data_IF_985257827678
#
_entry.id   IF_985257827678
#
_cell.length_a   1.000
_cell.length_b   1.000
_cell.length_c   1.000
_cell.angle_alpha   90.00
_cell.angle_beta   90.00
_cell.angle_gamma   90.00
#
_symmetry.space_group_name_H-M   'P 1'
#
loop_
_entity.id
_entity.type
_entity.pdbx_description
1 polymer ?
#
# COMPACT_ATOMS: atom_id res chain seq x y z
N UNK A 1 -38.36 -28.77 44.52
CA UNK A 1 -38.38 -27.45 44.91
C UNK A 1 -37.13 -27.03 45.05
N UNK A 2 -35.90 -26.46 43.93
CA UNK A 2 -35.03 -25.71 43.95
C UNK A 2 -34.42 -25.62 42.46
N UNK A 3 -35.73 -24.27 42.63
CA UNK A 3 -35.74 -23.32 41.17
C UNK A 3 -34.65 -22.40 41.71
N UNK A 4 -33.80 -21.59 40.67
CA UNK A 4 -32.75 -20.60 40.56
C UNK A 4 -31.84 -20.48 40.03
N UNK A 5 -30.61 -19.61 39.29
CA UNK A 5 -31.10 -18.56 38.80
C UNK A 5 -30.02 -18.46 37.47
N UNK A 6 -30.13 -18.30 36.10
CA UNK A 6 -29.69 -18.15 35.19
C UNK A 6 -29.01 -16.51 35.30
N UNK A 7 -28.43 -15.91 35.64
CA UNK A 7 -28.19 -14.59 35.35
C UNK A 7 -26.46 -14.24 36.26
N UNK A 8 -25.37 -13.46 36.03
CA UNK A 8 -25.11 -12.79 35.52
C UNK A 8 -23.57 -13.45 34.41
N UNK A 9 -23.68 -13.71 33.43
CA UNK A 9 -21.82 -13.76 32.72
C UNK A 9 -21.81 -12.87 32.29
N UNK A 10 -20.87 -11.87 33.56
CA UNK A 10 -20.35 -10.36 33.48
C UNK A 10 -19.77 -10.31 32.04
N UNK A 11 -20.80 -9.45 30.78
CA UNK A 11 -19.83 -8.91 29.79
C UNK A 11 -17.87 -8.68 30.02
N UNK A 12 -17.16 -9.06 30.16
CA UNK A 12 -15.85 -8.47 29.74
C UNK A 12 -15.73 -8.21 28.17
N UNK A 13 -16.27 -6.51 28.48
CA UNK A 13 -16.14 -5.33 27.41
C UNK A 13 -14.56 -5.45 26.78
N UNK A 14 -14.50 -6.42 25.71
CA UNK A 14 -13.64 -6.45 24.66
C UNK A 14 -13.51 -5.03 24.70
N UNK A 15 -12.48 -4.14 25.36
CA UNK A 15 -11.60 -3.17 24.37
C UNK A 15 -11.02 -3.16 23.65
N UNK A 16 -11.34 -3.49 22.33
CA UNK A 16 -10.79 -3.44 20.86
C UNK A 16 -9.85 -2.09 21.00
N UNK A 17 -9.04 -2.10 21.57
CA UNK A 17 -7.77 -1.23 21.09
C UNK A 17 -7.44 -1.62 19.81
N UNK A 18 -7.74 -0.23 18.98
CA UNK A 18 -7.49 -0.03 17.73
C UNK A 18 -5.85 0.11 17.62
N UNK A 19 -5.21 -1.08 17.72
CA UNK A 19 -3.62 -0.70 17.44
C UNK A 19 -3.35 -0.65 16.13
N UNK A 20 -3.29 0.81 16.05
CA UNK A 20 -2.74 1.42 14.62
C UNK A 20 -1.60 0.53 14.67
N UNK A 21 -1.18 -0.41 14.28
CA UNK A 21 0.21 -1.23 13.93
C UNK A 21 0.74 -0.40 12.78
N UNK A 22 1.72 0.50 13.01
CA UNK A 22 2.57 1.44 12.15
C UNK A 22 3.71 -0.30 11.93
N UNK A 23 4.32 -0.27 10.61
CA UNK A 23 4.81 -1.13 10.46
C UNK A 23 6.68 -0.96 11.03
N UNK A 24 7.18 -1.32 12.00
CA UNK A 24 8.40 -1.03 12.68
C UNK A 24 9.38 -1.38 12.16
N UNK A 25 9.03 -1.79 11.26
CA UNK A 25 10.42 -2.36 10.75
C UNK A 25 11.21 -1.41 9.30
N UNK A 26 12.43 -1.52 9.50
CA UNK A 26 13.51 -0.73 8.33
C UNK A 26 13.05 -0.53 7.24
N UNK A 27 12.66 0.58 6.64
CA UNK A 27 11.64 0.58 5.28
C UNK A 27 12.76 0.91 4.08
N UNK A 28 12.24 -0.50 3.10
CA UNK A 28 12.83 -1.26 1.96
C UNK A 28 12.74 0.15 1.17
N UNK A 29 14.25 -0.17 0.46
CA UNK A 29 14.36 0.94 -0.66
C UNK A 29 14.33 0.91 -1.82
N UNK A 30 13.84 1.58 -3.28
CA UNK A 30 13.54 1.14 -4.30
C UNK A 30 15.45 1.14 -5.38
N UNK A 31 15.23 1.10 -6.40
CA UNK A 31 16.43 1.57 -7.08
C UNK A 31 17.23 2.82 -7.20
N UNK A 32 16.09 3.48 -7.42
CA UNK A 32 16.25 4.90 -7.94
C UNK A 32 16.34 5.92 -6.35
N UNK A 33 16.69 4.78 -5.20
CA UNK A 33 16.19 6.10 -3.93
C UNK A 33 17.40 7.05 -3.75
N UNK A 34 18.64 6.64 -4.39
CA UNK A 34 19.91 7.28 -3.92
C UNK A 34 19.31 8.61 -4.83
N UNK A 35 19.20 8.31 -6.32
CA UNK A 35 18.79 9.15 -7.17
C UNK A 35 17.54 10.60 -6.09
N UNK A 36 16.51 10.10 -5.99
CA UNK A 36 15.45 10.72 -4.93
C UNK A 36 15.88 11.59 -4.04
N UNK A 37 16.88 11.11 -3.03
CA UNK A 37 17.86 11.14 -2.08
C UNK A 37 18.49 13.24 -2.67
N UNK A 38 19.24 12.52 -3.42
CA UNK A 38 20.00 14.07 -4.46
C UNK A 38 19.37 14.41 -5.09
N UNK A 39 18.22 14.41 -5.33
CA UNK A 39 17.19 15.46 -6.02
C UNK A 39 16.51 16.12 -4.87
N UNK A 40 16.72 15.84 -3.71
CA UNK A 40 16.12 16.85 -2.40
C UNK A 40 14.71 16.17 -2.08
N UNK A 41 14.16 14.63 -2.62
CA UNK A 41 12.73 14.13 -2.47
C UNK A 41 12.39 14.50 -1.13
N UNK A 42 11.19 14.64 -0.69
CA UNK A 42 10.69 14.73 0.40
C UNK A 42 10.47 13.11 0.82
N UNK A 43 11.48 11.96 1.45
CA UNK A 43 10.82 10.89 1.71
C UNK A 43 9.58 10.45 2.50
N UNK A 44 9.08 9.71 2.86
CA UNK A 44 8.14 9.02 3.22
C UNK A 44 8.06 7.54 3.35
N UNK A 45 7.47 6.96 4.36
CA UNK A 45 7.01 5.50 4.77
C UNK A 45 5.68 5.64 3.40
N UNK A 46 5.79 4.69 2.80
CA UNK A 46 5.04 4.08 2.01
C UNK A 46 4.83 2.66 1.57
N UNK A 47 4.08 2.05 1.95
CA UNK A 47 3.81 0.67 1.63
C UNK A 47 4.75 -0.06 2.15
N UNK A 48 5.57 0.16 2.87
CA UNK A 48 7.07 -0.51 3.63
C UNK A 48 8.42 0.32 2.93
N UNK A 49 8.03 0.58 2.10
CA UNK A 49 9.00 1.56 1.28
C UNK A 49 9.27 3.11 1.85
N UNK A 50 10.35 3.65 1.47
CA UNK A 50 10.91 4.98 1.74
C UNK A 50 10.81 5.53 0.21
N UNK A 51 9.91 6.15 -0.04
CA UNK A 51 9.54 6.65 -1.04
C UNK A 51 9.69 8.32 -1.10
N UNK A 52 9.90 9.13 -2.10
CA UNK A 52 9.81 10.22 -2.40
C UNK A 52 8.10 11.08 -2.67
N UNK A 53 7.66 11.71 -2.38
CA UNK A 53 6.06 11.96 -2.18
C UNK A 53 6.14 13.61 -3.07
N UNK A 54 7.35 14.50 -2.95
CA UNK A 54 7.58 16.02 -3.47
C UNK A 54 9.10 16.11 -3.82
N UNK A 55 9.07 17.06 -4.80
CA UNK A 55 10.41 17.49 -4.72
C UNK A 55 9.85 18.71 -4.47
N UNK A 56 11.17 19.58 -3.99
CA UNK A 56 10.87 20.73 -3.21
C UNK A 56 10.58 22.00 -3.92
N UNK A 57 10.66 22.03 -5.16
CA UNK A 57 10.68 23.68 -6.40
C UNK A 57 8.98 23.26 -6.62
N UNK A 58 8.31 22.15 -6.58
CA UNK A 58 7.16 22.19 -6.85
C UNK A 58 5.75 21.40 -6.54
N UNK A 59 4.57 22.16 -5.63
CA UNK A 59 3.62 21.71 -5.30
C UNK A 59 3.12 20.32 -5.66
N UNK A 60 2.47 19.89 -5.13
CA UNK A 60 1.70 18.40 -5.39
C UNK A 60 1.07 18.83 -6.59
N UNK A 61 0.13 19.86 -6.50
CA UNK A 61 -1.13 20.10 -8.07
C UNK A 61 -0.01 20.69 -9.23
N UNK A 62 1.16 21.86 -8.77
CA UNK A 62 2.31 21.95 -10.17
C UNK A 62 2.59 20.77 -10.86
N UNK A 63 3.24 19.54 -9.67
CA UNK A 63 3.56 18.43 -10.12
C UNK A 63 2.34 17.90 -11.43
N UNK A 64 1.32 18.17 -11.18
CA UNK A 64 0.47 17.26 -11.77
C UNK A 64 -0.03 17.88 -13.03
N UNK A 65 0.19 19.44 -12.88
CA UNK A 65 0.06 19.99 -14.42
C UNK A 65 1.29 20.42 -15.47
N UNK A 66 2.41 19.79 -14.11
CA UNK A 66 3.78 19.55 -15.15
C UNK A 66 3.62 18.05 -15.98
N UNK A 67 2.87 17.23 -15.47
CA UNK A 67 3.16 15.66 -16.04
C UNK A 67 2.25 16.06 -17.41
N UNK A 68 0.52 16.96 -16.89
CA UNK A 68 -0.17 17.25 -18.24
C UNK A 68 0.31 17.83 -19.74
N UNK A 69 1.08 19.32 -18.96
CA UNK A 69 1.47 19.94 -20.31
C UNK A 69 2.95 19.39 -20.92
N UNK A 70 3.76 18.50 -20.25
CA UNK A 70 5.30 18.13 -20.13
C UNK A 70 5.44 16.26 -19.91
N UNK A 71 6.55 16.08 -19.83
CA UNK A 71 6.67 14.61 -19.42
C UNK A 71 7.11 14.74 -18.07
N UNK A 72 7.13 13.85 -16.98
CA UNK A 72 7.16 13.22 -15.83
C UNK A 72 7.81 11.65 -16.14
N UNK A 73 8.58 11.69 -15.00
CA UNK A 73 9.08 10.06 -14.57
C UNK A 73 8.58 9.53 -13.15
N UNK A 74 8.03 8.69 -12.98
CA UNK A 74 7.32 7.88 -11.74
C UNK A 74 8.18 7.08 -11.45
N UNK A 75 8.44 6.94 -9.82
CA UNK A 75 9.36 5.23 -10.01
C UNK A 75 7.77 4.64 -9.31
N UNK A 76 7.99 3.77 -10.17
CA UNK A 76 6.19 2.49 -9.72
C UNK A 76 7.42 1.07 -9.37
N UNK A 77 8.27 1.18 -8.93
CA UNK A 77 9.55 0.13 -9.00
C UNK A 77 8.77 -1.36 -7.36
N UNK A 78 8.10 -0.38 -6.54
CA UNK A 78 7.62 -0.79 -5.19
C UNK A 78 6.29 -1.13 -5.86
N UNK A 79 5.44 -1.62 -6.61
CA UNK A 79 4.31 -1.65 -6.76
C UNK A 79 4.63 -3.38 -7.52
N UNK A 80 3.96 -4.08 -7.06
CA UNK A 80 3.76 -5.82 -7.58
C UNK A 80 4.03 -6.02 -8.97
N UNK A 81 4.97 -6.84 -9.04
CA UNK A 81 5.23 -7.18 -10.54
C UNK A 81 5.27 -8.74 -10.45
N UNK A 82 3.78 -9.13 -11.17
CA UNK A 82 3.68 -10.60 -10.90
C UNK A 82 4.04 -11.36 -12.53
N UNK A 83 4.55 -12.33 -12.35
CA UNK A 83 4.49 -13.09 -13.33
C UNK A 83 3.97 -14.69 -13.67
N UNK A 84 2.87 -14.84 -14.55
CA UNK A 84 2.05 -16.25 -14.28
C UNK A 84 2.53 -16.58 -15.53
N UNK A 85 2.63 -18.45 -15.52
CA UNK A 85 3.14 -19.35 -16.60
C UNK A 85 2.18 -20.55 -16.68
N UNK A 86 2.64 -21.20 -17.99
CA UNK A 86 2.03 -22.65 -17.83
C UNK A 86 0.29 -22.09 -18.99
N UNK A 87 0.20 -23.27 -19.31
CA UNK A 87 -0.49 -23.87 -20.53
C UNK A 87 -1.97 -22.67 -20.37
N UNK A 88 -2.52 -23.46 -18.81
CA UNK A 88 -4.05 -22.83 -18.13
C UNK A 88 -3.84 -21.30 -17.92
N UNK A 89 -3.05 -20.92 -17.87
CA UNK A 89 -2.73 -19.07 -17.09
C UNK A 89 -4.04 -18.63 -17.11
N UNK A 90 -4.27 -18.67 -18.59
CA UNK A 90 -5.66 -17.40 -19.19
C UNK A 90 -6.63 -17.90 -18.25
N UNK A 91 -7.03 -18.59 -18.03
CA UNK A 91 -8.29 -19.60 -17.84
C UNK A 91 -8.63 -19.11 -15.92
N UNK A 92 -6.86 -19.84 -15.53
CA UNK A 92 -6.72 -19.35 -13.94
C UNK A 92 -6.99 -17.50 -13.71
N UNK A 93 -6.49 -16.98 -14.67
CA UNK A 93 -6.41 -15.43 -14.58
C UNK A 93 -8.27 -15.08 -14.02
N UNK A 94 -8.80 -15.45 -15.80
CA UNK A 94 -10.28 -15.05 -15.76
C UNK A 94 -11.12 -16.07 -14.42
N UNK A 95 -10.59 -16.57 -13.64
CA UNK A 95 -11.63 -17.00 -12.65
C UNK A 95 -10.98 -15.97 -11.33
N UNK A 96 -9.88 -15.33 -11.39
CA UNK A 96 -10.19 -14.55 -10.45
C UNK A 96 -9.75 -12.69 -10.67
N UNK A 97 -10.07 -12.54 -11.73
CA UNK A 97 -10.83 -11.33 -12.42
C UNK A 97 -11.68 -11.10 -12.52
N UNK A 98 -12.30 -10.11 -13.23
CA UNK A 98 -13.63 -9.61 -13.78
C UNK A 98 -13.47 -9.19 -15.01
N UNK A 99 -12.35 -9.32 -15.71
CA UNK A 99 -11.99 -8.75 -16.94
C UNK A 99 -11.98 -10.37 -18.21
N UNK A 100 -12.49 -9.95 -18.93
CA UNK A 100 -11.77 -10.80 -20.23
C UNK A 100 -10.24 -10.71 -21.18
N UNK A 101 -9.91 -11.71 -20.93
CA UNK A 101 -8.20 -11.53 -21.00
C UNK A 101 -7.83 -11.88 -22.27
N UNK A 102 -9.06 -12.85 -23.14
CA UNK A 102 -8.99 -13.72 -24.54
C UNK A 102 -8.92 -12.15 -25.81
#
# INVERSE_FOLDING_TARGET
MLSRCASCLGRASLMRVNVRAFSTETLRKTALYDFHVKQNGKMVSFAGYSMPVQYADLSLSASHVHTRKHVSLFDVSHMLQSKIHGNQRVDFMESLVVADIK
#
